data_IF_298327835287
#
_entry.id   IF_298327835287
#
_cell.length_a   1.000
_cell.length_b   1.000
_cell.length_c   1.000
_cell.angle_alpha   90.00
_cell.angle_beta   90.00
_cell.angle_gamma   90.00
#
_symmetry.space_group_name_H-M   'P 1'
#
loop_
_entity.id
_entity.type
_entity.pdbx_description
1 polymer ?
#
# COMPACT_ATOMS: atom_id res chain seq x y z
N UNK A 1 -19.96 -10.86 -40.61
CA UNK A 1 -20.40 -9.37 -40.65
C UNK A 1 -21.18 -9.47 -39.44
N UNK A 2 -22.04 -9.48 -38.91
CA UNK A 2 -22.97 -9.94 -37.69
C UNK A 2 -22.00 -9.99 -36.34
N UNK A 3 -21.47 -11.03 -36.28
CA UNK A 3 -21.16 -11.51 -35.36
C UNK A 3 -19.60 -9.81 -35.05
N UNK A 4 -19.02 -9.65 -35.64
CA UNK A 4 -18.29 -8.44 -35.14
C UNK A 4 -19.26 -7.01 -35.21
N UNK A 5 -20.26 -6.53 -36.12
CA UNK A 5 -21.00 -5.85 -35.36
C UNK A 5 -21.40 -5.96 -33.66
N UNK A 6 -21.91 -7.04 -33.02
CA UNK A 6 -21.95 -7.51 -31.79
C UNK A 6 -20.37 -7.31 -30.97
N UNK A 7 -19.83 -8.22 -31.04
CA UNK A 7 -18.27 -7.74 -30.73
C UNK A 7 -17.64 -6.48 -30.71
N UNK A 8 -17.96 -5.51 -31.62
CA UNK A 8 -17.79 -3.80 -31.60
C UNK A 8 -18.80 -3.53 -30.85
N UNK A 9 -19.98 -3.92 -30.63
CA UNK A 9 -21.27 -2.90 -29.54
C UNK A 9 -20.67 -3.59 -28.04
N UNK A 10 -20.47 -4.75 -27.79
CA UNK A 10 -20.11 -5.26 -26.72
C UNK A 10 -18.88 -4.52 -26.03
N UNK A 11 -17.88 -5.03 -26.97
CA UNK A 11 -16.94 -3.87 -26.45
C UNK A 11 -17.00 -2.53 -26.45
N UNK A 12 -17.51 -1.61 -27.26
CA UNK A 12 -18.18 -0.19 -26.60
C UNK A 12 -19.14 -0.33 -25.33
N UNK A 13 -19.49 -0.77 -24.94
CA UNK A 13 -20.18 -1.00 -23.96
C UNK A 13 -20.23 -1.10 -22.51
N UNK A 14 -18.63 -1.99 -22.59
CA UNK A 14 -17.82 -2.72 -21.43
C UNK A 14 -17.17 -1.36 -21.72
N UNK A 15 -16.49 -1.38 -22.25
CA UNK A 15 -15.43 -0.11 -22.49
C UNK A 15 -16.30 1.69 -21.26
N UNK A 16 -17.56 1.88 -22.18
CA UNK A 16 -18.29 2.71 -21.28
C UNK A 16 -18.85 2.96 -19.94
N UNK A 17 -19.32 1.45 -19.56
CA UNK A 17 -19.34 0.88 -18.37
C UNK A 17 -18.49 1.02 -17.47
N UNK A 18 -17.04 0.59 -18.02
CA UNK A 18 -15.72 0.67 -16.96
C UNK A 18 -15.32 2.00 -16.44
N UNK A 19 -15.52 3.08 -17.61
CA UNK A 19 -15.32 4.29 -17.13
C UNK A 19 -16.33 5.22 -16.54
N UNK A 20 -17.31 5.02 -17.03
CA UNK A 20 -18.81 5.76 -16.43
C UNK A 20 -20.10 4.77 -15.60
N UNK A 21 -20.28 3.78 -16.05
CA UNK A 21 -21.28 2.61 -15.53
C UNK A 21 -20.72 2.45 -14.00
N UNK A 22 -19.74 2.36 -14.14
CA UNK A 22 -19.29 1.55 -12.77
C UNK A 22 -19.53 2.84 -11.70
N UNK A 23 -18.18 3.56 -11.59
CA UNK A 23 -18.63 4.83 -10.94
C UNK A 23 -19.68 5.39 -10.53
N UNK A 24 -20.61 5.05 -10.91
CA UNK A 24 -21.95 5.92 -11.39
C UNK A 24 -22.40 4.62 -9.91
N UNK A 25 -22.73 3.44 -10.69
CA UNK A 25 -23.04 2.31 -9.60
C UNK A 25 -22.37 2.38 -8.37
N UNK A 26 -21.22 2.77 -7.71
CA UNK A 26 -20.57 2.87 -6.54
C UNK A 26 -21.28 4.27 -5.94
N UNK A 27 -21.08 5.39 -6.78
CA UNK A 27 -22.00 6.23 -5.87
C UNK A 27 -23.15 5.72 -5.67
N UNK A 28 -24.28 5.30 -6.74
CA UNK A 28 -25.21 4.97 -6.15
C UNK A 28 -25.68 3.89 -5.02
N UNK A 29 -24.96 2.93 -5.01
CA UNK A 29 -24.83 1.95 -3.63
C UNK A 29 -24.33 2.81 -2.63
N UNK A 30 -23.56 3.95 -2.75
CA UNK A 30 -22.93 4.64 -1.43
C UNK A 30 -24.28 5.40 -1.17
N UNK A 31 -24.92 6.51 -2.23
CA UNK A 31 -26.16 7.23 -1.56
C UNK A 31 -27.00 6.23 -1.09
N UNK A 32 -27.57 5.02 -1.50
CA UNK A 32 -28.68 4.09 -0.83
C UNK A 32 -28.58 3.83 0.49
N UNK A 33 -27.19 4.10 0.74
CA UNK A 33 -26.52 3.53 2.54
C UNK A 33 -26.18 2.34 2.12
N UNK A 34 -25.74 1.39 0.58
CA UNK A 34 -25.40 0.44 1.31
C UNK A 34 -23.50 0.39 0.73
N UNK A 35 -23.23 1.80 0.83
CA UNK A 35 -21.88 1.93 1.06
C UNK A 35 -21.36 2.15 3.01
N UNK A 36 -20.55 1.76 3.35
CA UNK A 36 -20.34 1.90 5.10
C UNK A 36 -20.07 0.71 5.58
N UNK A 37 -20.20 -0.13 4.15
CA UNK A 37 -19.85 -1.94 4.93
C UNK A 37 -18.24 -2.11 5.30
N UNK A 38 -17.74 -1.38 4.53
CA UNK A 38 -15.51 -1.47 4.73
C UNK A 38 -15.63 -0.29 5.39
N UNK A 39 -16.04 0.99 5.48
CA UNK A 39 -15.80 1.75 6.44
C UNK A 39 -16.70 1.80 7.79
N UNK A 40 -17.60 0.39 7.32
CA UNK A 40 -17.93 0.18 8.93
C UNK A 40 -17.79 -1.32 8.60
N UNK A 41 -16.87 -2.16 8.83
CA UNK A 41 -16.42 -3.35 9.12
C UNK A 41 -16.93 -3.87 9.78
N UNK A 42 -18.56 -4.10 9.60
CA UNK A 42 -19.60 -5.18 10.30
C UNK A 42 -20.62 -4.27 11.06
N UNK A 43 -20.40 -2.58 10.22
CA UNK A 43 -21.19 -1.88 11.78
C UNK A 43 -20.54 -0.95 12.14
N UNK A 44 -19.51 -1.01 12.81
CA UNK A 44 -18.25 -0.03 13.36
C UNK A 44 -17.16 0.55 12.34
N UNK A 45 -17.38 2.26 12.20
CA UNK A 45 -16.60 3.23 11.87
C UNK A 45 -15.26 2.62 12.40
N UNK A 46 -13.95 2.94 11.88
CA UNK A 46 -12.66 2.70 11.79
C UNK A 46 -12.27 3.43 13.53
N UNK A 47 -13.26 4.73 13.21
CA UNK A 47 -13.07 5.60 14.55
C UNK A 47 -14.06 4.83 15.26
N UNK A 48 -14.66 4.47 15.59
CA UNK A 48 -15.32 3.74 16.60
C UNK A 48 -14.25 3.06 16.98
N UNK A 49 -13.32 2.75 17.01
CA UNK A 49 -12.84 1.24 17.27
C UNK A 49 -11.45 2.26 18.15
N UNK A 50 -11.71 1.93 19.85
CA UNK A 50 -10.69 2.75 20.60
C UNK A 50 -9.08 2.13 20.20
N UNK A 51 -8.24 2.93 20.73
CA UNK A 51 -6.73 2.57 20.45
C UNK A 51 -6.61 1.62 21.21
N UNK A 52 -5.41 0.54 21.40
CA UNK A 52 -5.15 0.04 22.72
C UNK A 52 -4.29 1.29 23.19
N UNK A 53 -4.17 1.41 24.72
CA UNK A 53 -4.19 2.41 25.56
C UNK A 53 -3.01 0.96 26.46
N UNK A 54 -1.67 1.38 26.89
CA UNK A 54 -1.16 0.93 28.02
C UNK A 54 -1.41 1.25 29.39
N UNK A 55 -2.12 0.71 30.59
CA UNK A 55 -2.41 1.32 31.49
C UNK A 55 -1.37 1.21 32.37
N UNK A 56 -0.55 1.40 32.24
CA UNK A 56 0.88 2.33 33.30
C UNK A 56 0.68 3.85 32.41
N UNK A 57 0.92 3.55 31.22
CA UNK A 57 1.23 4.85 30.56
C UNK A 57 0.59 5.84 29.88
N UNK A 58 -0.89 5.41 30.00
CA UNK A 58 -2.13 5.97 29.43
C UNK A 58 -1.63 6.35 27.68
N UNK A 59 -0.72 5.69 27.34
CA UNK A 59 0.10 6.47 25.91
C UNK A 59 -0.86 5.26 24.81
N UNK A 60 -0.95 5.50 23.87
CA UNK A 60 -1.48 4.89 22.23
C UNK A 60 -0.11 3.62 22.62
N UNK A 61 -0.82 2.35 22.56
CA UNK A 61 0.44 0.97 21.52
C UNK A 61 0.37 0.99 20.75
N UNK A 62 1.19 1.37 19.54
CA UNK A 62 2.05 1.45 18.39
C UNK A 62 2.44 0.39 17.76
N UNK A 63 1.81 -0.66 17.16
CA UNK A 63 3.01 -1.71 16.62
C UNK A 63 4.15 -1.10 16.19
N UNK A 64 4.87 -2.83 16.07
CA UNK A 64 6.36 -2.52 15.48
C UNK A 64 5.88 -2.83 14.27
N UNK A 65 6.57 -1.81 13.18
CA UNK A 65 6.55 -2.16 11.84
C UNK A 65 7.80 -2.17 11.24
N UNK A 66 7.84 -3.09 10.50
CA UNK A 66 9.23 -3.00 9.91
C UNK A 66 8.62 -2.64 8.09
N UNK A 67 9.57 -1.16 7.89
CA UNK A 67 9.15 -1.11 6.63
C UNK A 67 10.46 -1.61 5.41
N UNK A 68 10.54 -2.11 4.48
CA UNK A 68 10.62 -2.90 3.80
C UNK A 68 11.11 -1.88 2.43
N UNK A 69 11.90 -1.59 1.83
CA UNK A 69 12.59 -0.80 0.93
C UNK A 69 13.28 -1.39 -0.33
N UNK A 70 12.44 -2.33 -1.38
CA UNK A 70 13.26 -2.83 -2.66
C UNK A 70 13.64 -1.70 -3.56
N UNK A 71 15.19 -1.97 -3.51
CA UNK A 71 15.89 -0.97 -4.42
C UNK A 71 16.81 -2.34 -5.28
N UNK A 72 17.31 -1.53 -6.65
CA UNK A 72 17.63 -2.14 -7.67
C UNK A 72 18.69 -1.15 -8.58
N UNK A 73 19.95 -0.12 -8.53
CA UNK A 73 20.53 0.26 -8.85
C UNK A 73 19.84 1.90 -8.99
N UNK A 74 19.94 2.26 -7.14
CA UNK A 74 18.93 3.22 -6.72
C UNK A 74 19.96 4.24 -6.29
N UNK A 75 21.38 4.26 -6.26
CA UNK A 75 22.30 4.78 -5.60
C UNK A 75 21.98 6.56 -5.63
N UNK A 76 21.53 7.11 -6.52
CA UNK A 76 20.71 8.63 -6.38
C UNK A 76 19.81 8.74 -5.62
N UNK A 77 19.01 8.04 -5.30
CA UNK A 77 17.93 8.03 -4.37
C UNK A 77 18.01 7.35 -3.06
N UNK A 78 18.50 6.44 -2.73
CA UNK A 78 18.24 5.12 -1.74
C UNK A 78 18.80 6.08 -0.59
N UNK A 79 19.86 7.24 -0.55
CA UNK A 79 20.09 7.53 0.77
C UNK A 79 19.20 8.54 1.88
N UNK A 80 18.11 9.64 0.60
CA UNK A 80 17.45 10.44 0.41
C UNK A 80 16.03 9.56 1.01
N UNK A 81 15.76 8.62 0.59
CA UNK A 81 14.95 7.34 0.90
C UNK A 81 14.93 6.45 2.67
N UNK A 82 16.21 6.62 2.73
CA UNK A 82 16.02 6.20 4.32
C UNK A 82 16.06 6.73 5.10
N UNK A 83 16.72 8.13 5.02
CA UNK A 83 16.96 9.84 5.57
C UNK A 83 14.63 9.92 6.22
N UNK A 84 14.47 10.05 4.80
CA UNK A 84 12.81 10.30 5.13
C UNK A 84 12.11 9.10 5.81
N UNK A 85 12.77 8.11 5.66
CA UNK A 85 12.14 7.14 6.48
C UNK A 85 12.17 7.17 8.00
N UNK A 86 13.30 7.55 8.40
CA UNK A 86 14.24 7.86 9.83
C UNK A 86 13.49 9.44 10.12
N UNK A 87 12.71 10.17 9.43
CA UNK A 87 11.76 11.41 9.68
C UNK A 87 10.66 11.15 9.74
N UNK A 88 9.96 9.69 9.38
CA UNK A 88 8.26 9.87 9.92
C UNK A 88 8.44 10.20 11.45
N UNK A 89 7.20 10.15 11.50
CA UNK A 89 6.19 10.27 12.84
C UNK A 89 6.02 9.19 12.90
N UNK A 90 6.58 8.50 13.96
CA UNK A 90 6.38 7.27 14.29
C UNK A 90 7.93 6.80 15.29
N UNK A 91 7.65 5.86 16.62
CA UNK A 91 8.34 5.99 17.38
C UNK A 91 9.87 5.01 17.24
N UNK A 92 10.74 5.85 17.21
CA UNK A 92 12.23 4.89 16.29
C UNK A 92 12.50 3.54 16.44
N UNK A 93 11.86 3.07 17.59
CA UNK A 93 12.20 1.97 18.92
C UNK A 93 10.97 1.10 18.04
N UNK A 94 10.06 1.04 17.51
CA UNK A 94 9.08 0.23 16.74
C UNK A 94 9.60 0.40 15.25
N UNK A 95 10.34 0.96 14.65
CA UNK A 95 10.44 1.21 13.51
C UNK A 95 11.68 0.29 12.69
N UNK A 96 11.62 -0.42 12.21
CA UNK A 96 12.73 -1.08 11.47
C UNK A 96 12.91 -1.02 10.17
N UNK A 97 13.47 -0.40 9.43
CA UNK A 97 14.18 -0.21 8.35
C UNK A 97 14.55 -1.03 7.48
N UNK A 98 14.36 -1.84 6.55
CA UNK A 98 15.39 -2.85 5.79
C UNK A 98 14.77 -2.56 4.62
N UNK A 99 16.25 -2.44 4.00
CA UNK A 99 16.51 -2.05 2.31
C UNK A 99 16.77 -3.65 1.68
N UNK A 100 15.84 -3.50 0.83
CA UNK A 100 16.37 -5.24 0.01
C UNK A 100 16.90 -5.20 -1.66
N UNK A 101 18.23 -5.11 -1.71
CA UNK A 101 18.73 -4.79 -2.91
C UNK A 101 18.74 -5.94 -3.50
N UNK A 102 18.19 -6.08 -4.64
CA UNK A 102 17.75 -7.24 -5.83
C UNK A 102 19.12 -6.96 -7.09
N UNK A 103 20.10 -7.13 -6.39
CA UNK A 103 21.31 -7.40 -7.16
C UNK A 103 22.11 -6.26 -7.81
N UNK A 104 22.01 -4.96 -6.61
CA UNK A 104 22.30 -3.87 -7.20
C UNK A 104 23.95 -3.73 -7.47
N UNK A 105 24.69 -3.40 -8.61
CA UNK A 105 26.20 -3.43 -9.04
C UNK A 105 26.71 -1.76 -8.87
N UNK A 106 26.07 -0.58 -8.51
CA UNK A 106 26.34 0.89 -7.86
C UNK A 106 26.59 1.11 -6.44
N UNK A 107 26.47 2.05 -6.15
CA UNK A 107 26.49 2.52 -4.43
C UNK A 107 25.51 2.11 -4.03
N UNK A 108 24.10 1.78 -4.34
CA UNK A 108 22.84 1.61 -3.83
C UNK A 108 23.24 1.21 -2.12
N UNK A 109 23.98 0.17 -2.01
CA UNK A 109 23.96 -1.18 -0.76
C UNK A 109 24.61 -0.35 0.36
N UNK A 110 25.92 0.54 0.30
CA UNK A 110 26.69 0.95 0.84
C UNK A 110 26.35 2.27 1.56
N UNK A 111 25.49 2.89 0.12
CA UNK A 111 24.43 4.23 0.74
C UNK A 111 23.36 4.60 1.55
N UNK A 112 22.89 2.85 1.56
CA UNK A 112 21.74 2.47 2.35
C UNK A 112 22.32 2.14 4.34
N UNK A 113 23.36 1.61 3.82
CA UNK A 113 23.84 1.43 5.55
C UNK A 113 24.21 2.61 6.01
N UNK A 114 25.44 3.46 5.19
CA UNK A 114 25.21 4.74 5.77
C UNK A 114 24.63 5.37 6.24
N UNK A 115 23.27 5.54 5.48
CA UNK A 115 22.02 6.67 5.98
C UNK A 115 21.54 6.18 7.27
N UNK A 116 21.96 4.65 7.29
CA UNK A 116 21.61 4.49 8.73
C UNK A 116 20.16 3.00 8.63
N UNK A 117 20.23 2.54 7.83
CA UNK A 117 18.98 1.28 7.45
C UNK A 117 19.19 0.54 8.33
N UNK A 118 18.24 -0.59 9.29
CA UNK A 118 18.36 -1.08 10.29
C UNK A 118 18.92 -2.25 9.66
N UNK A 119 18.08 -3.16 8.56
CA UNK A 119 19.32 -4.08 8.21
C UNK A 119 19.25 -3.64 6.41
N UNK A 120 20.12 -4.30 5.49
CA UNK A 120 20.07 -4.09 4.00
C UNK A 120 20.76 -5.82 3.85
N UNK A 121 19.58 -6.45 3.22
CA UNK A 121 19.87 -7.39 2.42
C UNK A 121 20.59 -7.28 1.17
N UNK A 122 21.94 -7.77 0.64
CA UNK A 122 22.27 -7.74 -0.50
C UNK A 122 21.66 -9.26 -1.20
N UNK A 123 21.03 -9.28 -2.35
CA UNK A 123 19.98 -10.38 -2.93
C UNK A 123 20.69 -10.78 -4.63
N UNK A 124 20.90 -11.56 -4.20
CA UNK A 124 20.93 -11.88 -6.10
C UNK A 124 20.20 -11.57 -7.19
N UNK A 125 20.26 -10.79 -8.04
CA UNK A 125 19.17 -10.36 -9.02
C UNK A 125 17.72 -11.36 -9.17
N UNK A 126 16.78 -10.91 -8.44
CA UNK A 126 15.79 -11.86 -8.85
C UNK A 126 14.02 -11.47 -8.98
N UNK A 127 14.55 -9.73 -8.94
CA UNK A 127 13.14 -8.79 -9.45
C UNK A 127 13.10 -8.76 -8.08
N UNK A 128 12.10 -7.15 -8.40
CA UNK A 128 11.10 -6.67 -6.78
C UNK A 128 10.65 -7.86 -6.18
N UNK A 129 9.71 -8.75 -6.35
CA UNK A 129 8.99 -9.37 -5.70
C UNK A 129 9.58 -10.18 -5.15
N UNK A 130 10.60 -10.64 -5.28
CA UNK A 130 11.59 -11.90 -4.86
C UNK A 130 12.80 -11.13 -3.38
N UNK A 131 12.55 -9.77 -3.76
CA UNK A 131 13.52 -8.88 -2.85
C UNK A 131 12.41 -8.61 -1.76
N UNK A 132 11.24 -8.39 -2.46
CA UNK A 132 10.40 -7.86 -1.15
C UNK A 132 10.06 -9.40 -0.32
N UNK A 133 10.06 -10.40 -0.62
CA UNK A 133 9.69 -11.93 -0.26
C UNK A 133 10.72 -11.75 0.18
N UNK A 134 11.78 -11.70 0.26
CA UNK A 134 12.90 -12.12 1.26
C UNK A 134 13.20 -11.04 2.71
N UNK A 135 12.72 -9.64 2.50
CA UNK A 135 12.75 -9.09 3.32
C UNK A 135 11.36 -9.18 4.35
N UNK A 136 10.34 -9.59 3.83
CA UNK A 136 9.41 -9.71 4.55
C UNK A 136 9.96 -11.14 5.41
N UNK A 137 10.10 -12.72 4.72
CA UNK A 137 10.62 -13.17 5.68
C UNK A 137 12.13 -12.65 7.24
N UNK A 138 12.51 -11.93 6.23
CA UNK A 138 13.84 -11.18 7.51
C UNK A 138 12.94 -10.19 8.92
N UNK A 139 12.02 -9.74 8.33
CA UNK A 139 11.58 -8.76 9.43
C UNK A 139 10.77 -9.12 10.48
N UNK A 140 10.74 -8.23 11.36
CA UNK A 140 10.35 -8.66 13.18
C UNK A 140 9.11 -7.74 13.21
N UNK A 141 8.71 -6.63 12.48
CA UNK A 141 7.78 -6.09 12.72
C UNK A 141 5.96 -7.20 12.66
N UNK A 142 5.22 -6.50 14.04
CA UNK A 142 3.88 -6.69 13.89
C UNK A 142 2.94 -6.41 12.48
N UNK A 143 3.24 -5.52 11.84
CA UNK A 143 2.78 -5.28 10.57
C UNK A 143 4.49 -4.92 9.57
N UNK A 144 4.13 -5.09 7.98
CA UNK A 144 5.10 -5.30 6.97
C UNK A 144 4.75 -3.99 6.51
N UNK A 145 5.14 -2.74 6.04
CA UNK A 145 5.05 -1.68 5.46
C UNK A 145 6.13 -1.63 4.36
N UNK A 146 5.49 -0.96 3.05
CA UNK A 146 6.46 -1.32 2.22
C UNK A 146 6.34 -0.21 1.07
N UNK A 147 7.80 -0.01 0.67
CA UNK A 147 7.80 1.18 -0.39
C UNK A 147 9.12 0.87 -1.29
N UNK A 148 8.59 2.06 -2.27
CA UNK A 148 9.99 2.13 -3.62
C UNK A 148 10.74 3.33 -2.97
N UNK A 149 11.91 2.90 -3.61
CA UNK A 149 13.21 3.27 -2.89
C UNK A 149 12.95 4.98 -3.67
N UNK A 150 12.12 5.34 -4.92
CA UNK A 150 12.08 6.57 -5.08
C UNK A 150 10.76 7.13 -4.83
N UNK A 151 10.07 6.85 -3.63
CA UNK A 151 8.98 7.32 -3.16
C UNK A 151 9.27 8.05 -1.77
N UNK A 152 8.86 9.34 -1.81
CA UNK A 152 9.31 9.91 -0.33
C UNK A 152 8.02 10.08 0.63
N UNK A 153 7.59 9.61 1.70
CA UNK A 153 6.56 9.82 2.20
C UNK A 153 6.50 10.87 3.14
N UNK A 154 5.06 11.26 2.69
CA UNK A 154 4.85 12.30 4.29
C UNK A 154 5.39 12.19 5.86
N UNK A 155 5.59 12.97 6.39
CA UNK A 155 6.19 12.23 8.12
C UNK A 155 4.68 11.66 9.29
N UNK A 156 3.17 11.80 8.72
CA UNK A 156 2.29 11.04 9.17
C UNK A 156 2.08 9.88 8.50
N UNK A 157 2.57 9.72 7.20
CA UNK A 157 2.05 8.27 6.06
C UNK A 157 1.97 7.09 6.75
N UNK A 158 3.22 6.54 7.85
CA UNK A 158 3.11 5.57 8.58
C UNK A 158 2.21 5.40 9.13
N UNK A 159 1.92 6.29 10.18
CA UNK A 159 0.57 6.49 11.11
C UNK A 159 -0.39 6.38 10.49
N UNK A 160 -0.97 6.79 9.49
CA UNK A 160 -2.32 6.82 9.19
C UNK A 160 -2.45 5.37 8.18
N UNK A 161 -1.27 4.89 7.45
CA UNK A 161 -1.15 3.46 6.99
C UNK A 161 -1.46 2.38 8.23
N UNK A 162 -1.02 2.80 9.32
CA UNK A 162 -1.03 1.69 9.88
C UNK A 162 -2.41 1.56 11.14
N UNK A 163 -2.58 2.83 11.45
CA UNK A 163 -4.45 2.82 12.07
C UNK A 163 -5.26 1.92 11.80
N UNK A 164 -5.54 1.91 10.75
CA UNK A 164 -6.66 0.68 10.37
C UNK A 164 -6.48 -0.56 10.66
N UNK A 165 -5.27 -0.90 11.01
CA UNK A 165 -5.17 -2.07 11.16
C UNK A 165 -5.81 -2.68 13.17
N UNK A 166 -6.04 -1.20 13.28
CA UNK A 166 -6.63 -1.56 15.11
C UNK A 166 -7.69 -2.78 14.26
N UNK A 167 -8.13 -2.98 13.45
CA UNK A 167 -9.77 -3.94 12.97
C UNK A 167 -8.77 -5.18 12.51
N UNK A 168 -8.65 -6.41 13.38
CA UNK A 168 -8.04 -7.59 13.33
C UNK A 168 -8.76 -7.71 11.55
N UNK A 169 -9.71 -7.35 11.40
CA UNK A 169 -10.27 -8.02 9.98
C UNK A 169 -9.87 -7.41 8.90
N UNK A 170 -8.57 -6.25 9.16
CA UNK A 170 -8.08 -5.45 7.93
C UNK A 170 -6.63 -5.96 7.43
N UNK A 171 -6.33 -6.94 6.38
CA UNK A 171 -5.37 -6.94 6.20
C UNK A 171 -4.44 -6.90 5.38
N UNK A 172 -4.67 -5.62 4.66
CA UNK A 172 -4.16 -4.68 3.79
C UNK A 172 -4.89 -2.86 3.89
N UNK A 173 -3.61 -2.43 4.03
CA UNK A 173 -4.24 -1.10 3.67
C UNK A 173 -3.11 -0.31 2.44
N UNK A 174 -3.34 0.56 1.59
CA UNK A 174 -2.49 1.30 0.87
C UNK A 174 -2.67 2.79 1.00
N UNK A 175 -1.39 3.38 0.88
CA UNK A 175 -1.46 5.29 0.98
C UNK A 175 -1.59 5.16 -0.59
N UNK A 176 -2.14 7.04 -0.29
CA UNK A 176 -2.42 7.98 -1.82
C UNK A 176 -0.90 7.84 -1.98
N UNK A 177 -0.66 7.75 -3.58
CA UNK A 177 0.84 8.48 -3.99
C UNK A 177 0.14 9.68 -4.92
N UNK A 178 0.95 10.86 -4.85
CA UNK A 178 1.12 12.23 -5.51
C UNK A 178 1.88 12.19 -6.26
N UNK A 179 1.85 12.70 -7.39
CA UNK A 179 2.89 13.09 -8.44
C UNK A 179 3.45 14.65 -8.49
N UNK A 180 4.48 14.64 -7.88
CA UNK A 180 5.24 16.24 -7.98
C UNK A 180 5.99 16.86 -8.66
N UNK A 181 5.80 17.60 -9.46
CA UNK A 181 6.66 18.58 -10.07
C UNK A 181 7.87 19.10 -9.73
N UNK A 182 9.23 19.22 -10.32
CA UNK A 182 10.29 19.49 -9.69
C UNK A 182 10.27 20.85 -9.20
N UNK A 183 8.96 22.04 -9.17
CA UNK A 183 8.54 23.27 -9.11
C UNK A 183 7.41 22.94 -8.04
N UNK A 184 6.95 22.07 -7.10
CA UNK A 184 6.09 21.29 -6.20
C UNK A 184 4.91 21.37 -6.80
N UNK A 185 4.77 21.67 -7.86
CA UNK A 185 3.13 21.49 -8.56
C UNK A 185 2.57 20.57 -8.70
N UNK A 186 1.41 19.85 -8.38
CA UNK A 186 0.68 18.76 -8.79
C UNK A 186 0.65 18.46 -10.08
N UNK A 187 1.30 17.08 -11.11
CA UNK A 187 1.19 16.97 -11.97
C UNK A 187 0.39 15.61 -12.16
N UNK A 188 -0.72 15.66 -11.75
CA UNK A 188 -1.95 14.34 -11.05
C UNK A 188 -3.13 15.23 -12.38
N UNK A 189 -3.04 14.40 -13.09
CA UNK A 189 -4.41 14.60 -14.41
C UNK A 189 -5.38 14.10 -13.96
N UNK A 190 -6.35 15.11 -14.27
CA UNK A 190 -7.86 14.53 -14.86
C UNK A 190 -8.53 13.18 -14.40
N UNK A 191 -7.43 12.53 -14.80
CA UNK A 191 -7.55 10.91 -14.85
C UNK A 191 -7.24 10.15 -13.52
N UNK A 192 -5.94 10.44 -13.20
CA UNK A 192 -5.38 10.51 -11.81
C UNK A 192 -5.87 10.53 -10.48
N UNK A 193 -6.73 11.57 -10.64
CA UNK A 193 -7.91 12.42 -9.83
C UNK A 193 -9.53 10.99 -9.74
N UNK A 194 -9.57 11.16 -10.97
CA UNK A 194 -10.93 10.14 -11.15
C UNK A 194 -10.66 8.54 -10.84
N UNK A 195 -9.35 7.77 -10.86
CA UNK A 195 -9.31 6.69 -10.26
C UNK A 195 -8.50 6.63 -8.69
N UNK A 196 -8.33 7.89 -8.41
CA UNK A 196 -8.54 7.65 -7.17
C UNK A 196 -9.77 8.30 -6.20
N UNK A 197 -10.79 8.80 -6.61
CA UNK A 197 -12.08 9.02 -6.57
C UNK A 197 -12.36 7.21 -6.75
N UNK A 198 -12.49 6.65 -7.46
CA UNK A 198 -13.19 5.61 -7.45
C UNK A 198 -12.78 4.13 -6.59
N UNK A 199 -11.09 4.41 -6.12
CA UNK A 199 -10.44 3.63 -5.50
C UNK A 199 -11.32 4.09 -3.94
N UNK A 200 -11.74 5.18 -3.40
CA UNK A 200 -11.67 5.65 -2.29
C UNK A 200 -13.84 5.05 -2.21
N UNK A 201 -13.96 5.24 -3.34
CA UNK A 201 -15.91 4.70 -3.51
C UNK A 201 -15.55 3.25 -3.02
N UNK A 202 -14.60 2.75 -3.71
CA UNK A 202 -14.46 0.80 -3.28
C UNK A 202 -14.36 0.75 -2.19
N UNK A 203 -12.97 1.62 -1.36
CA UNK A 203 -12.64 1.36 -0.33
C UNK A 203 -13.94 1.42 0.84
N UNK A 204 -14.58 2.56 0.89
CA UNK A 204 -15.87 2.67 1.45
C UNK A 204 -16.96 1.83 1.60
N UNK A 205 -17.20 1.05 0.46
CA UNK A 205 -18.12 -0.32 0.05
C UNK A 205 -18.34 -1.27 0.46
N UNK A 206 -16.93 -1.87 0.28
CA UNK A 206 -16.76 -3.20 0.35
C UNK A 206 -15.36 -3.43 0.33
N UNK A 207 -13.95 -2.72 0.12
CA UNK A 207 -12.56 -2.95 0.16
C UNK A 207 -12.40 -2.23 -1.77
N UNK A 208 -10.64 -1.86 -1.38
CA UNK A 208 -10.17 -1.74 -2.71
C UNK A 208 -10.26 -3.03 -3.66
N UNK A 209 -10.30 -3.03 -4.69
CA UNK A 209 -9.93 -3.99 -5.84
C UNK A 209 -8.33 -4.27 -6.45
N UNK A 210 -7.40 -3.05 -6.49
CA UNK A 210 -6.24 -2.55 -6.43
C UNK A 210 -5.57 -1.76 -5.57
N UNK A 211 -4.74 -1.91 -5.27
CA UNK A 211 -3.25 -1.32 -4.17
C UNK A 211 -2.73 -0.36 -5.08
N UNK A 212 -1.88 0.10 -4.49
CA UNK A 212 -0.35 0.81 -4.90
C UNK A 212 0.81 -0.12 -4.45
N UNK A 213 1.96 -0.21 -5.27
CA UNK A 213 3.10 -0.67 -4.96
C UNK A 213 3.74 -0.14 -4.48
N UNK A 214 3.63 0.94 -4.00
CA UNK A 214 5.08 2.38 -3.70
C UNK A 214 4.64 2.34 -2.15
N UNK A 215 3.06 2.57 -1.78
CA UNK A 215 2.75 2.68 -0.17
C UNK A 215 2.10 1.81 0.20
N UNK A 216 1.99 0.79 0.93
CA UNK A 216 1.08 0.02 1.36
C UNK A 216 1.86 -0.92 2.74
N UNK A 217 1.12 -1.24 3.68
CA UNK A 217 1.14 -2.41 4.79
C UNK A 217 0.33 -3.74 4.63
N UNK A 218 0.77 -4.82 4.94
CA UNK A 218 0.04 -6.08 5.37
C UNK A 218 0.54 -6.35 6.81
N UNK A 219 -0.24 -6.87 7.45
CA UNK A 219 -0.11 -8.25 8.62
C UNK A 219 0.98 -9.23 8.18
N UNK A 220 2.15 -9.87 8.64
CA UNK A 220 2.33 -10.97 8.31
C UNK A 220 1.81 -12.08 8.06
N UNK A 221 1.05 -12.16 8.78
CA UNK A 221 0.01 -13.77 8.71
C UNK A 221 -1.11 -13.40 7.74
N UNK A 222 -0.99 -12.29 6.71
CA UNK A 222 -2.06 -12.10 5.70
C UNK A 222 -1.08 -11.78 4.59
N UNK A 223 0.65 -12.04 4.77
CA UNK A 223 1.80 -11.74 3.49
C UNK A 223 1.09 -12.93 2.75
N UNK A 224 1.33 -12.96 1.38
CA UNK A 224 1.18 -13.78 0.53
C UNK A 224 2.81 -13.64 -0.07
N UNK A 225 3.64 -14.63 -0.42
CA UNK A 225 4.93 -15.31 -0.77
C UNK A 225 4.11 -15.11 -2.62
N UNK A 226 4.45 -14.00 -3.14
CA UNK A 226 4.27 -14.25 -4.71
C UNK A 226 5.67 -14.49 -5.39
N UNK A 227 5.07 -15.18 -6.87
CA UNK A 227 6.10 -15.56 -7.72
C UNK A 227 6.12 -14.17 -9.01
N UNK A 228 7.54 -14.06 -9.33
CA UNK A 228 7.87 -12.75 -10.25
C UNK A 228 6.56 -11.94 -11.13
N UNK A 229 5.98 -12.94 -11.21
CA UNK A 229 4.81 -12.92 -12.20
C UNK A 229 3.79 -12.20 -11.89
N UNK A 230 3.47 -12.02 -10.11
CA UNK A 230 2.42 -11.58 -9.83
C UNK A 230 2.83 -10.08 -9.36
N UNK A 231 2.37 -9.46 -8.71
CA UNK A 231 2.22 -7.46 -8.48
C UNK A 231 1.20 -7.93 -6.81
N UNK A 232 1.77 -7.01 -5.62
CA UNK A 232 1.14 -7.14 -4.42
C UNK A 232 -0.22 -6.45 -4.55
N UNK A 233 0.13 -5.04 -5.03
CA UNK A 233 -0.90 -3.90 -5.36
C UNK A 233 -2.05 -5.08 -6.19
N UNK A 234 -1.83 -5.81 -7.20
CA UNK A 234 -3.29 -6.44 -7.64
C UNK A 234 -3.70 -7.64 -6.94
N UNK A 235 -2.77 -8.33 -6.48
CA UNK A 235 -2.59 -10.06 -6.12
C UNK A 235 -3.65 -9.94 -4.55
N UNK A 236 -2.98 -9.17 -3.68
CA UNK A 236 -3.22 -9.18 -2.21
C UNK A 236 -5.35 -8.47 -1.84
N UNK A 237 -5.46 -7.79 -2.48
CA UNK A 237 -6.92 -7.12 -2.27
C UNK A 237 -7.74 -8.70 -2.68
N UNK A 238 -7.76 -9.32 -3.35
CA UNK A 238 -8.50 -10.39 -4.23
C UNK A 238 -8.02 -11.54 -3.12
N UNK A 239 -6.82 -12.00 -2.99
CA UNK A 239 -6.54 -13.18 -2.32
C UNK A 239 -7.29 -12.31 -0.83
N UNK A 240 -6.93 -11.23 0.07
CA UNK A 240 -7.34 -11.24 1.51
C UNK A 240 -8.66 -10.99 1.51
N UNK A 241 -9.20 -10.73 0.15
CA UNK A 241 -11.06 -10.92 -0.06
C UNK A 241 -11.24 -12.36 0.23
N UNK A 242 -10.51 -13.35 -0.57
CA UNK A 242 -11.06 -15.14 -0.12
C UNK A 242 -10.98 -15.19 0.70
N UNK A 243 -9.74 -14.78 2.21
CA UNK A 243 -10.04 -15.20 3.58
C UNK A 243 -10.95 -14.53 4.53
N UNK A 244 -11.72 -13.63 4.07
CA UNK A 244 -12.61 -12.59 4.94
C UNK A 244 -12.24 -11.67 5.46
N UNK A 245 -10.85 -11.45 4.84
CA UNK A 245 -10.11 -9.69 5.20
C UNK A 245 -10.41 -8.56 4.18
N UNK A 246 -10.33 -7.75 4.84
CA UNK A 246 -10.51 -6.22 3.78
C UNK A 246 -9.35 -5.46 3.77
N UNK A 247 -8.83 -4.66 2.40
CA UNK A 247 -8.03 -3.97 1.66
C UNK A 247 -8.88 -2.90 1.95
N UNK A 248 -8.09 -1.97 2.56
CA UNK A 248 -8.58 -0.39 2.56
C UNK A 248 -7.81 0.77 1.99
N UNK A 249 -7.97 1.88 1.28
CA UNK A 249 -7.27 2.82 1.04
C UNK A 249 -7.42 4.34 0.94
#
# INVERSE_FOLDING_TARGET
>A
MIVIYILFWLSAALLFFTHFGYPIALWLLEFIGLGGRAGKVRGRKLSDIPPAIDPDTEEEILPKVSLIIAAYNEEVVIEAKVMNALELDYPRELLEIIVASDGSSDGTVEMAKEAGADLVLELPRGGKIAAQNAAAEAATGALLAFSDANSIWEPTALTELVEPFRDDRVGYVCGQVRFVGPDGGNLEGAYWRYEMRVRQMESELAGITAGNGAIYAVRPSSYIPLDNSGSHDLSFPFALAKKGLTSLY
#
